data_IF_648581416529
#
_entry.id   IF_648581416529
#
_cell.length_a   1.000
_cell.length_b   1.000
_cell.length_c   1.000
_cell.angle_alpha   90.00
_cell.angle_beta   90.00
_cell.angle_gamma   90.00
#
_symmetry.space_group_name_H-M   'P 1'
#
loop_
_entity.id
_entity.type
_entity.pdbx_description
1 polymer ?
#
# COMPACT_ATOMS: atom_id res chain seq x y z
N UNK A 1 25.09 -38.90 47.38
CA UNK A 1 24.91 -38.10 45.88
C UNK A 1 24.25 -38.54 45.23
N UNK A 2 22.55 -38.12 45.80
CA UNK A 2 21.29 -38.12 44.98
C UNK A 2 20.96 -37.26 44.97
N UNK A 3 21.06 -36.49 43.12
CA UNK A 3 20.44 -35.76 42.27
C UNK A 3 20.44 -35.47 40.64
N UNK A 4 19.78 -36.32 40.26
CA UNK A 4 20.49 -36.18 38.78
C UNK A 4 19.64 -36.54 37.70
N UNK A 5 18.56 -37.23 38.59
CA UNK A 5 17.24 -37.40 37.28
C UNK A 5 15.81 -36.72 37.50
N UNK A 6 15.85 -35.91 37.45
CA UNK A 6 14.42 -34.66 37.49
C UNK A 6 14.40 -34.46 36.06
N UNK A 7 14.85 -34.47 35.02
CA UNK A 7 14.66 -33.50 33.42
C UNK A 7 13.51 -34.57 32.84
N UNK A 8 13.67 -36.07 32.96
CA UNK A 8 12.64 -36.96 32.40
C UNK A 8 11.35 -37.82 32.65
N UNK A 9 11.13 -37.03 33.61
CA UNK A 9 9.74 -36.74 34.33
C UNK A 9 8.47 -35.50 33.22
N UNK A 10 9.22 -34.37 33.06
CA UNK A 10 8.71 -33.61 32.56
C UNK A 10 8.21 -33.93 30.35
N UNK A 11 9.18 -34.51 29.79
CA UNK A 11 8.70 -34.68 28.44
C UNK A 11 7.46 -35.66 28.67
N UNK A 12 7.37 -36.99 29.56
CA UNK A 12 6.23 -37.53 29.34
C UNK A 12 4.86 -36.63 29.92
N UNK A 13 5.27 -36.11 30.94
CA UNK A 13 3.68 -34.69 30.71
C UNK A 13 3.22 -33.79 29.82
N UNK A 14 4.07 -33.43 29.03
CA UNK A 14 3.94 -32.76 28.01
C UNK A 14 3.41 -33.44 26.51
N UNK A 15 3.71 -34.81 26.61
CA UNK A 15 3.07 -35.33 25.46
C UNK A 15 2.33 -36.06 25.65
N UNK A 16 1.72 -35.97 27.01
CA UNK A 16 0.08 -36.52 27.63
C UNK A 16 -0.84 -35.14 27.71
N UNK A 17 -0.31 -33.95 27.74
CA UNK A 17 -1.06 -32.60 27.57
C UNK A 17 -1.27 -33.10 26.11
N UNK A 18 -0.27 -33.06 25.59
CA UNK A 18 -0.13 -32.58 23.79
C UNK A 18 -1.38 -33.68 23.41
N UNK A 19 -1.63 -34.62 23.74
CA UNK A 19 -3.04 -35.80 23.40
C UNK A 19 -4.37 -35.67 23.77
N UNK A 20 -3.96 -34.82 25.32
CA UNK A 20 -5.40 -34.54 25.51
C UNK A 20 -6.01 -33.24 25.39
N UNK A 21 -5.33 -32.42 24.45
CA UNK A 21 -5.95 -31.16 24.10
C UNK A 21 -7.15 -31.42 23.39
N UNK A 22 -8.25 -30.85 23.48
CA UNK A 22 -9.31 -31.26 22.91
C UNK A 22 -9.62 -31.18 21.57
N UNK A 23 -10.10 -31.89 21.11
CA UNK A 23 -10.06 -32.26 19.92
C UNK A 23 -10.46 -30.95 18.95
N UNK A 24 -9.28 -30.94 17.77
CA UNK A 24 -9.05 -29.37 16.98
C UNK A 24 -10.81 -29.48 15.99
N UNK A 25 -11.35 -28.24 16.70
CA UNK A 25 -12.71 -27.53 15.47
C UNK A 25 -12.19 -27.22 14.43
N UNK A 26 -12.20 -27.97 13.64
CA UNK A 26 -11.42 -28.39 12.16
C UNK A 26 -13.01 -27.57 11.38
N UNK A 27 -12.80 -26.33 10.75
CA UNK A 27 -13.75 -25.94 9.74
C UNK A 27 -13.84 -26.85 8.57
N UNK A 28 -15.31 -27.05 8.20
CA UNK A 28 -15.35 -28.22 7.47
C UNK A 28 -16.37 -27.56 5.96
N UNK A 29 -16.70 -26.23 5.86
CA UNK A 29 -17.52 -25.25 5.43
C UNK A 29 -16.45 -24.64 4.12
N UNK A 30 -16.14 -25.25 3.20
CA UNK A 30 -15.61 -24.69 1.77
C UNK A 30 -16.52 -23.44 1.73
N UNK A 31 -17.39 -23.31 1.33
CA UNK A 31 -17.86 -21.91 1.28
C UNK A 31 -17.69 -20.74 2.22
N UNK A 32 -17.27 -20.78 3.59
CA UNK A 32 -16.95 -19.78 4.63
C UNK A 32 -15.22 -19.71 4.07
N UNK A 33 -14.71 -20.75 3.69
CA UNK A 33 -13.13 -20.57 3.24
C UNK A 33 -13.43 -19.69 1.89
N UNK A 34 -13.67 -20.50 0.96
CA UNK A 34 -13.63 -19.67 -0.33
C UNK A 34 -13.86 -18.29 -0.33
N UNK A 35 -14.68 -17.67 0.47
CA UNK A 35 -15.59 -16.30 0.86
C UNK A 35 -14.31 -15.66 1.40
N UNK A 36 -13.39 -16.48 2.18
CA UNK A 36 -12.52 -15.13 3.24
C UNK A 36 -11.80 -15.16 2.45
N UNK A 37 -11.31 -16.00 1.70
CA UNK A 37 -9.81 -16.37 0.75
C UNK A 37 -10.25 -15.16 -0.17
N UNK A 38 -11.30 -15.14 -1.09
CA UNK A 38 -11.85 -14.08 -1.67
C UNK A 38 -11.74 -12.61 -1.19
N UNK A 39 -12.45 -12.35 -0.26
CA UNK A 39 -12.05 -11.40 0.90
C UNK A 39 -10.48 -10.50 1.31
N UNK A 40 -9.70 -11.85 1.20
CA UNK A 40 -8.44 -11.67 1.86
C UNK A 40 -7.61 -10.91 -0.07
N UNK A 41 -8.32 -11.79 -0.81
CA UNK A 41 -7.75 -11.56 -2.49
C UNK A 41 -7.90 -9.84 -2.84
N UNK A 42 -9.41 -9.41 -2.47
CA UNK A 42 -10.20 -8.37 -2.98
C UNK A 42 -9.00 -7.27 -1.61
N UNK A 43 -8.73 -7.64 -0.69
CA UNK A 43 -7.84 -6.31 0.06
C UNK A 43 -6.77 -6.41 0.01
N UNK A 44 -6.22 -6.91 -0.71
CA UNK A 44 -4.51 -7.12 -1.36
C UNK A 44 -5.06 -6.62 -2.87
N UNK A 45 -5.83 -6.89 -3.59
CA UNK A 45 -5.88 -5.90 -5.27
C UNK A 45 -6.00 -4.76 -4.85
N UNK A 46 -7.19 -4.35 -3.62
CA UNK A 46 -7.70 -2.87 -3.39
C UNK A 46 -6.45 -2.50 -2.99
N UNK A 47 -5.42 -3.01 -2.18
CA UNK A 47 -4.60 -2.14 -1.31
C UNK A 47 -2.98 -2.15 -2.61
N UNK A 48 -3.21 -3.08 -3.57
CA UNK A 48 -2.16 -2.59 -5.06
C UNK A 48 -2.68 -2.08 -5.91
N UNK A 49 -3.83 -1.41 -5.72
CA UNK A 49 -4.87 0.10 -6.76
C UNK A 49 -4.67 0.91 -6.40
N UNK A 50 -4.88 0.89 -4.89
CA UNK A 50 -4.35 2.27 -3.97
C UNK A 50 -3.03 2.64 -3.80
N UNK A 51 -2.57 1.77 -3.93
CA UNK A 51 -0.62 2.06 -3.96
C UNK A 51 0.07 2.21 -4.96
N UNK A 52 -0.68 1.88 -6.34
CA UNK A 52 0.05 1.85 -7.48
C UNK A 52 1.57 0.89 -7.18
N UNK A 53 1.15 0.01 -6.55
CA UNK A 53 2.50 -1.06 -6.49
C UNK A 53 2.25 -1.90 -7.64
N UNK A 54 3.00 -3.44 -7.59
CA UNK A 54 2.62 -4.32 -8.54
C UNK A 54 2.78 -5.86 -7.40
N UNK A 55 2.60 -5.41 -6.17
CA UNK A 55 2.36 -6.64 -5.19
C UNK A 55 1.54 -7.63 -5.54
N UNK A 56 0.72 -6.95 -5.66
CA UNK A 56 -0.91 -8.19 -6.12
C UNK A 56 -0.46 -9.52 -7.12
N UNK A 57 0.94 -9.23 -7.91
CA UNK A 57 0.67 -10.11 -8.70
C UNK A 57 1.19 -11.55 -7.99
N UNK A 58 2.42 -11.24 -7.02
CA UNK A 58 3.10 -12.72 -6.22
C UNK A 58 2.49 -12.79 -4.86
N UNK A 59 1.28 -11.94 -4.59
CA UNK A 59 0.60 -12.00 -3.18
C UNK A 59 -0.86 -12.70 -3.71
N UNK A 60 -1.11 -12.46 -4.68
CA UNK A 60 -2.74 -13.12 -4.91
C UNK A 60 -2.49 -14.97 -4.92
N UNK A 61 -1.45 -15.40 -6.27
CA UNK A 61 -1.28 -16.37 -6.63
C UNK A 61 -0.82 -17.21 -5.05
N UNK A 62 -0.12 -16.98 -4.23
CA UNK A 62 0.71 -17.42 -2.68
C UNK A 62 -0.29 -17.24 -2.17
N UNK A 63 -1.49 -16.27 -1.91
CA UNK A 63 -2.27 -16.35 -0.80
C UNK A 63 -3.09 -17.74 -1.41
N UNK A 64 -3.40 -17.95 -2.63
CA UNK A 64 -4.49 -19.03 -3.51
C UNK A 64 -3.81 -20.08 -3.23
N UNK A 65 -2.77 -20.20 -3.21
CA UNK A 65 -1.87 -21.91 -2.96
C UNK A 65 -1.59 -22.25 -1.65
N UNK A 66 -1.54 -20.69 -0.62
CA UNK A 66 -1.74 -21.07 0.69
C UNK A 66 -3.17 -21.98 1.07
N UNK A 67 -4.21 -21.21 1.19
CA UNK A 67 -5.17 -21.64 1.17
C UNK A 67 -5.84 -22.56 0.64
N UNK A 68 -5.48 -23.70 -0.19
CA UNK A 68 -5.47 -25.03 -0.89
C UNK A 68 -4.66 -25.65 -0.02
N UNK A 69 -3.19 -25.37 -0.27
CA UNK A 69 -2.60 -26.08 0.66
C UNK A 69 -3.00 -26.69 2.46
N UNK A 70 -3.40 -25.07 3.14
CA UNK A 70 -4.16 -25.51 4.36
C UNK A 70 -5.54 -25.95 4.17
N UNK A 71 -6.24 -26.66 3.38
CA UNK A 71 -6.98 -27.18 3.12
C UNK A 71 -6.52 -28.51 2.74
N UNK A 72 -5.36 -29.28 2.08
CA UNK A 72 -5.50 -30.13 1.97
C UNK A 72 -4.35 -30.82 3.26
N UNK A 73 -3.81 -29.89 3.96
CA UNK A 73 -3.09 -29.86 4.95
C UNK A 73 -3.64 -29.88 6.54
N UNK A 74 -4.79 -29.54 6.54
CA UNK A 74 -5.89 -29.65 7.47
C UNK A 74 -6.10 -30.53 8.78
N UNK A 75 -5.77 -31.26 8.56
CA UNK A 75 -5.74 -32.61 9.24
C UNK A 75 -4.36 -33.14 10.02
N UNK A 76 -3.10 -32.82 9.19
CA UNK A 76 -1.88 -33.20 9.57
C UNK A 76 -1.45 -32.50 10.42
N UNK A 77 -0.65 -32.47 11.80
CA UNK A 77 0.02 -31.55 12.61
C UNK A 77 1.96 -31.81 11.73
N UNK A 78 1.43 -30.29 10.95
CA UNK A 78 2.90 -30.25 10.34
C UNK A 78 3.72 -29.36 11.38
N UNK A 79 4.19 -29.53 12.39
CA UNK A 79 5.08 -28.85 12.92
C UNK A 79 6.39 -27.98 12.20
N UNK A 80 6.81 -28.59 11.06
CA UNK A 80 8.32 -28.17 10.40
C UNK A 80 7.64 -26.43 9.90
N UNK A 81 6.43 -26.83 8.70
CA UNK A 81 5.85 -25.98 8.11
C UNK A 81 5.54 -24.45 9.24
N UNK A 82 4.91 -24.92 10.35
CA UNK A 82 4.46 -23.68 10.96
C UNK A 82 5.84 -22.65 11.87
N UNK A 83 6.51 -23.71 11.79
CA UNK A 83 8.04 -23.25 12.34
C UNK A 83 8.81 -22.18 10.79
N UNK A 84 8.50 -22.70 9.51
CA UNK A 84 8.76 -22.00 8.89
C UNK A 84 7.76 -20.75 8.51
N UNK A 85 6.71 -20.58 8.96
CA UNK A 85 5.50 -19.50 8.62
C UNK A 85 6.53 -18.50 9.65
N UNK A 86 6.18 -19.26 11.13
CA UNK A 86 7.16 -18.14 11.88
C UNK A 86 8.40 -17.99 11.65
N UNK A 87 8.92 -18.10 11.40
CA UNK A 87 10.45 -17.75 10.68
C UNK A 87 10.11 -16.88 9.21
N UNK A 88 9.23 -16.88 9.12
CA UNK A 88 9.19 -15.97 7.84
C UNK A 88 8.44 -14.62 8.27
N UNK A 89 7.96 -14.75 8.90
CA UNK A 89 6.86 -13.48 9.91
C UNK A 89 7.44 -12.64 10.55
N UNK A 90 8.77 -13.57 10.98
CA UNK A 90 9.79 -12.62 11.76
C UNK A 90 10.60 -12.20 10.65
N UNK A 91 11.20 -12.85 9.47
CA UNK A 91 12.19 -12.14 8.92
C UNK A 91 10.96 -10.77 7.78
N UNK A 92 10.00 -10.87 7.84
CA UNK A 92 8.79 -10.44 7.20
C UNK A 92 8.88 -8.70 8.12
N UNK A 93 8.85 -9.08 9.23
CA UNK A 93 8.58 -7.80 10.67
C UNK A 93 10.01 -7.05 11.00
N UNK A 94 11.55 -8.45 10.52
CA UNK A 94 12.85 -7.20 10.48
C UNK A 94 12.76 -6.62 9.13
N UNK A 95 11.86 -6.57 8.40
CA UNK A 95 12.29 -5.94 7.18
C UNK A 95 11.67 -5.07 6.67
N UNK A 96 10.01 -5.03 7.59
CA UNK A 96 9.95 -3.84 7.79
C UNK A 96 10.15 -2.95 9.06
N UNK A 97 11.31 -3.03 9.80
CA UNK A 97 11.92 -2.25 10.43
C UNK A 97 12.75 -1.63 9.66
N UNK A 98 13.47 -2.29 9.24
CA UNK A 98 14.55 -2.20 8.36
C UNK A 98 14.26 -0.83 7.09
N UNK A 99 13.08 -0.95 6.45
CA UNK A 99 12.65 -0.11 5.79
C UNK A 99 11.89 1.31 6.26
N UNK A 100 11.93 1.02 7.75
CA UNK A 100 11.13 1.91 8.62
C UNK A 100 12.18 3.02 8.79
N UNK A 101 12.99 2.19 9.11
CA UNK A 101 14.68 3.18 9.68
C UNK A 101 14.87 4.11 8.28
N UNK A 102 14.80 3.12 7.26
CA UNK A 102 15.78 3.55 5.71
C UNK A 102 14.23 4.95 4.88
N UNK A 103 13.22 4.39 5.59
CA UNK A 103 11.83 5.59 4.67
C UNK A 103 10.74 6.31 6.05
N UNK A 104 11.21 7.02 6.05
CA UNK A 104 10.13 8.15 7.43
C UNK A 104 9.17 8.51 6.71
N UNK A 105 9.05 8.48 5.53
CA UNK A 105 8.29 9.12 4.91
C UNK A 105 6.92 9.01 4.45
N UNK A 106 6.84 7.71 4.17
CA UNK A 106 5.40 6.95 3.54
C UNK A 106 5.08 5.98 4.74
N UNK A 107 5.13 5.90 5.78
CA UNK A 107 4.66 4.80 6.78
C UNK A 107 3.53 3.93 6.33
N UNK A 108 2.66 4.07 5.70
CA UNK A 108 1.55 3.39 5.32
C UNK A 108 1.81 2.66 4.22
N UNK A 109 2.74 3.13 3.07
CA UNK A 109 2.96 2.36 2.25
C UNK A 109 3.79 0.56 2.61
N UNK A 110 4.31 1.03 3.54
CA UNK A 110 5.41 0.37 4.13
C UNK A 110 4.65 -1.00 5.39
N UNK A 111 3.10 -0.10 6.03
CA UNK A 111 2.28 -0.80 7.32
C UNK A 111 1.42 -1.67 6.00
N UNK A 112 1.40 -1.27 4.76
CA UNK A 112 0.58 -2.20 3.60
C UNK A 112 1.14 -3.55 3.24
N UNK A 113 2.43 -3.36 3.03
CA UNK A 113 3.38 -4.26 2.62
C UNK A 113 3.27 -5.39 3.15
N UNK A 114 3.94 -4.67 4.97
CA UNK A 114 3.99 -5.86 5.98
C UNK A 114 2.32 -6.54 6.15
N UNK A 115 1.53 -5.99 6.30
CA UNK A 115 0.64 -6.49 6.31
C UNK A 115 0.01 -7.36 4.85
N UNK A 116 0.11 -7.33 3.86
CA UNK A 116 0.07 -7.93 2.98
C UNK A 116 1.00 -9.81 3.08
N UNK A 117 2.42 -9.17 3.50
CA UNK A 117 3.42 -10.51 3.77
C UNK A 117 2.85 -11.51 4.76
N UNK A 118 2.29 -10.58 5.95
CA UNK A 118 1.95 -11.35 7.17
C UNK A 118 0.45 -12.76 6.89
N UNK A 119 -0.19 -11.60 5.44
CA UNK A 119 -1.55 -12.08 5.72
C UNK A 119 -1.56 -13.62 3.86
N UNK A 120 -0.44 -12.99 3.53
CA UNK A 120 -0.05 -14.49 2.75
C UNK A 120 0.25 -15.29 3.73
N UNK A 121 1.51 -15.13 4.28
CA UNK A 121 2.39 -16.16 5.18
C UNK A 121 1.35 -17.18 6.32
N UNK A 122 -0.01 -16.17 6.52
CA UNK A 122 -0.94 -16.88 7.35
C UNK A 122 -2.57 -17.69 6.24
N UNK A 123 -2.51 -17.42 5.31
CA UNK A 123 -3.27 -18.37 4.36
C UNK A 123 -2.65 -19.49 4.82
N UNK A 124 -1.25 -20.07 4.81
CA UNK A 124 -0.35 -21.20 4.89
C UNK A 124 -1.41 -22.73 5.63
N UNK A 125 -1.83 -21.45 7.27
CA UNK A 125 -1.99 -21.83 8.21
C UNK A 125 -2.93 -21.79 8.90
N UNK A 126 -4.36 -22.01 8.15
CA UNK A 126 -5.54 -21.79 8.27
C UNK A 126 -6.57 -23.05 9.06
N UNK A 127 -5.70 -23.78 9.59
CA UNK A 127 -6.64 -24.71 9.80
C UNK A 127 -8.05 -24.96 10.89
N UNK A 128 -7.99 -23.72 11.86
CA UNK A 128 -9.18 -23.74 12.67
C UNK A 128 -9.80 -22.31 12.11
N UNK A 129 -11.30 -22.19 12.09
CA UNK A 129 -11.86 -21.52 12.10
C UNK A 129 -11.93 -20.19 12.89
N UNK A 130 -11.13 -20.22 13.65
CA UNK A 130 -10.87 -19.31 14.48
C UNK A 130 -9.68 -18.24 13.81
N UNK A 131 -9.18 -19.04 12.88
CA UNK A 131 -7.78 -18.38 12.32
C UNK A 131 -8.15 -17.90 11.20
N UNK A 132 -9.72 -18.62 10.19
CA UNK A 132 -9.81 -17.79 9.31
C UNK A 132 -11.01 -16.35 9.54
N UNK A 133 -11.39 -16.21 10.36
CA UNK A 133 -11.90 -15.09 11.28
C UNK A 133 -10.72 -13.75 11.97
N UNK A 134 -9.55 -14.27 11.83
CA UNK A 134 -8.25 -13.35 12.09
C UNK A 134 -7.84 -13.23 10.43
N UNK A 135 -8.13 -14.22 9.36
CA UNK A 135 -8.19 -13.07 8.08
C UNK A 135 -9.02 -12.45 7.55
N UNK A 136 -10.13 -12.94 7.94
CA UNK A 136 -11.43 -11.79 7.37
C UNK A 136 -11.08 -10.39 7.93
N UNK A 137 -10.38 -10.30 9.43
CA UNK A 137 -10.07 -9.15 9.95
C UNK A 137 -9.08 -8.21 9.30
N UNK A 138 -7.97 -8.89 8.82
CA UNK A 138 -6.90 -8.76 8.17
C UNK A 138 -6.91 -8.16 7.03
N UNK A 139 -7.81 -8.45 6.54
CA UNK A 139 -8.66 -8.63 4.98
C UNK A 139 -9.25 -6.88 5.57
N UNK A 140 -10.09 -6.42 6.37
CA UNK A 140 -10.54 -5.57 6.37
C UNK A 140 -9.53 -4.53 6.98
N UNK A 141 -8.89 -4.82 7.74
CA UNK A 141 -7.86 -3.71 7.91
C UNK A 141 -6.97 -3.44 6.61
N UNK A 142 -6.95 -4.15 5.20
CA UNK A 142 -6.01 -4.25 4.01
C UNK A 142 -7.37 -3.05 3.42
N UNK A 143 -8.38 -3.34 3.52
CA UNK A 143 -9.20 -2.09 2.83
C UNK A 143 -9.05 -1.00 3.21
N UNK A 144 -8.86 -0.73 4.47
CA UNK A 144 -9.13 0.25 5.69
C UNK A 144 -8.01 1.17 4.83
N UNK A 145 -6.74 0.65 4.53
CA UNK A 145 -5.50 0.75 4.94
C UNK A 145 -5.34 1.40 3.44
N UNK A 146 -5.58 0.81 2.39
CA UNK A 146 -6.36 0.93 1.35
C UNK A 146 -6.98 2.20 0.75
N UNK A 147 -7.78 2.43 1.78
CA UNK A 147 -8.99 3.72 1.66
C UNK A 147 -7.47 4.66 2.04
N UNK A 148 -7.16 4.96 2.48
CA UNK A 148 -6.36 5.86 2.95
C UNK A 148 -5.24 6.46 2.49
N UNK A 149 -4.73 5.28 0.97
CA UNK A 149 -3.66 5.35 0.29
C UNK A 149 -4.39 5.91 -1.01
N UNK A 150 -5.27 5.40 -1.27
CA UNK A 150 -6.54 5.31 -2.30
C UNK A 150 -6.10 7.04 -2.78
N UNK A 151 -6.15 7.62 -3.87
CA UNK A 151 -6.19 9.09 -4.41
C UNK A 151 -7.60 9.48 -5.42
N UNK A 152 -7.59 8.20 -6.12
CA UNK A 152 -8.85 8.35 -7.29
C UNK A 152 -9.98 7.42 -7.65
N UNK A 153 -11.24 7.69 -7.54
CA UNK A 153 -12.30 6.71 -7.80
C UNK A 153 -12.31 5.67 -8.56
N UNK A 154 -11.40 4.83 -8.91
CA UNK A 154 -10.81 3.69 -9.39
C UNK A 154 -10.92 2.71 -8.16
N UNK A 155 -10.66 3.22 -6.86
CA UNK A 155 -10.98 2.85 -5.57
C UNK A 155 -12.41 1.81 -5.48
N UNK A 156 -13.45 2.68 -5.53
CA UNK A 156 -14.86 3.08 -5.60
C UNK A 156 -15.67 1.50 -5.92
N UNK A 157 -15.12 0.68 -7.20
CA UNK A 157 -15.95 -0.69 -7.27
C UNK A 157 -15.24 -1.58 -6.76
N UNK A 158 -14.10 -1.39 -6.48
CA UNK A 158 -12.90 -2.55 -5.71
C UNK A 158 -13.84 -2.70 -4.59
N UNK A 159 -13.94 -1.40 -3.55
CA UNK A 159 -14.69 -1.30 -2.17
C UNK A 159 -16.41 -1.76 -2.02
N UNK A 160 -16.84 -1.91 -3.50
CA UNK A 160 -18.10 -2.15 -3.60
C UNK A 160 -18.51 -3.79 -3.70
N UNK A 161 -17.23 -4.44 -4.40
CA UNK A 161 -17.21 -5.51 -4.59
C UNK A 161 -16.67 -6.23 -3.05
N UNK A 162 -15.64 -5.26 -2.73
CA UNK A 162 -15.29 -6.23 -1.11
C UNK A 162 -16.45 -6.33 -0.11
N UNK A 163 -17.30 -5.21 0.16
CA UNK A 163 -18.64 -5.14 0.59
C UNK A 163 -19.59 -6.29 0.56
N UNK A 164 -19.60 -6.66 -1.01
CA UNK A 164 -20.84 -7.35 -1.63
C UNK A 164 -20.28 -8.67 -1.43
N UNK A 165 -19.02 -9.03 -0.49
CA UNK A 165 -18.19 -10.45 -0.05
C UNK A 165 -18.56 -10.30 1.03
N UNK A 166 -18.21 -9.32 1.84
CA UNK A 166 -18.22 -9.24 3.41
C UNK A 166 -19.45 -9.44 4.16
N UNK A 167 -20.46 -8.96 3.61
CA UNK A 167 -21.40 -9.27 4.10
C UNK A 167 -22.10 -10.88 4.15
N UNK A 168 -21.93 -11.47 3.31
CA UNK A 168 -22.45 -13.24 3.16
C UNK A 168 -21.61 -13.79 3.86
N UNK A 169 -20.21 -13.62 4.37
CA UNK A 169 -18.90 -13.90 4.94
C UNK A 169 -19.13 -13.76 6.48
N UNK A 170 -19.73 -12.24 6.71
CA UNK A 170 -20.11 -12.26 8.34
C UNK A 170 -21.24 -13.06 9.21
N UNK A 171 -22.04 -12.77 7.88
CA UNK A 171 -23.95 -13.60 8.07
C UNK A 171 -23.39 -15.02 8.56
N UNK A 172 -22.33 -15.83 7.80
CA UNK A 172 -21.89 -16.80 7.62
C UNK A 172 -21.41 -16.90 9.00
N UNK A 173 -19.94 -16.78 9.51
CA UNK A 173 -19.18 -16.44 10.68
C UNK A 173 -19.88 -16.48 12.08
N UNK A 174 -21.25 -15.46 11.64
CA UNK A 174 -22.32 -15.00 13.16
C UNK A 174 -23.12 -16.47 13.33
N UNK A 175 -23.50 -16.77 12.03
CA UNK A 175 -24.54 -18.23 12.29
C UNK A 175 -24.01 -19.32 13.16
N UNK A 176 -22.41 -19.28 12.67
CA UNK A 176 -22.00 -20.62 12.80
C UNK A 176 -21.32 -20.56 14.66
N UNK A 177 -20.79 -19.04 14.64
CA UNK A 177 -21.13 -18.86 16.52
C UNK A 177 -21.82 -18.86 17.15
N UNK A 178 -23.33 -18.43 16.99
CA UNK A 178 -24.74 -19.15 17.86
C UNK A 178 -24.88 -20.41 17.80
N UNK A 179 -23.99 -21.20 17.12
CA UNK A 179 -24.51 -22.73 17.42
C UNK A 179 -25.66 -23.57 16.77
N UNK A 180 -26.07 -22.37 15.66
CA UNK A 180 -26.80 -22.79 14.55
C UNK A 180 -26.77 -23.89 13.73
N UNK A 181 -25.92 -24.47 14.04
CA UNK A 181 -25.44 -25.61 12.92
C UNK A 181 -26.89 -26.87 12.80
N UNK A 182 -26.87 -27.13 12.06
CA UNK A 182 -28.58 -27.97 11.42
C UNK A 182 -28.25 -29.47 12.50
N UNK A 183 -29.27 -29.42 13.45
CA UNK A 183 -29.13 -30.70 14.11
C UNK A 183 -29.28 -31.74 13.01
N UNK A 184 -28.63 -33.01 13.26
CA UNK A 184 -28.13 -34.06 12.24
C UNK A 184 -29.49 -34.04 11.73
N UNK A 185 -29.04 -34.07 10.04
CA UNK A 185 -29.92 -34.00 8.99
C UNK A 185 -30.04 -35.73 8.98
N UNK A 186 -30.84 -36.50 9.83
CA UNK A 186 -31.78 -37.82 9.41
C UNK A 186 -32.65 -37.80 8.06
N UNK A 187 -31.69 -38.05 6.93
CA UNK A 187 -32.07 -38.42 5.45
C UNK A 187 -33.81 -38.28 5.41
N UNK A 188 -34.02 -37.40 4.85
CA UNK A 188 -35.77 -37.39 4.40
C UNK A 188 -35.75 -36.35 3.27
N UNK A 189 -36.02 -37.01 2.09
CA UNK A 189 -36.14 -36.49 0.23
C UNK A 189 -36.78 -35.16 1.60
N UNK A 190 -36.90 -34.20 0.55
CA UNK A 190 -37.99 -33.20 0.51
C UNK A 190 -37.09 -32.07 -1.13
N UNK A 191 -38.05 -32.26 -2.01
CA UNK A 191 -37.58 -31.84 -3.24
C UNK A 191 -38.39 -30.44 -3.09
N UNK A 192 -37.55 -29.55 -2.29
CA UNK A 192 -38.06 -27.76 -2.45
C UNK A 192 -37.32 -27.07 -1.02
N UNK A 193 -36.06 -27.25 -1.02
CA UNK A 193 -35.64 -26.62 0.38
C UNK A 193 -33.85 -25.80 0.34
N UNK A 194 -33.55 -25.56 -1.29
CA UNK A 194 -32.28 -24.87 -0.91
C UNK A 194 -32.10 -23.42 -1.47
N UNK A 195 -32.98 -22.79 -0.36
CA UNK A 195 -32.69 -20.96 -0.38
C UNK A 195 -33.37 -21.06 1.03
N UNK A 196 -33.05 -21.08 2.35
CA UNK A 196 -32.70 -20.96 3.30
C UNK A 196 -31.72 -20.05 4.10
N UNK A 197 -30.64 -20.93 3.29
CA UNK A 197 -29.15 -20.72 3.38
C UNK A 197 -28.62 -18.80 3.30
N UNK A 198 -29.66 -18.36 1.71
CA UNK A 198 -29.00 -17.13 1.64
C UNK A 198 -30.36 -16.62 1.76
N UNK A 199 -31.22 -15.54 2.31
CA UNK A 199 -32.20 -14.60 2.11
C UNK A 199 -31.92 -13.55 1.48
N UNK A 200 -31.57 -13.11 -0.22
CA UNK A 200 -30.70 -12.75 -1.06
C UNK A 200 -31.53 -10.87 -0.89
N UNK A 201 -32.43 -11.22 -0.53
CA UNK A 201 -33.17 -10.42 -0.23
C UNK A 201 -32.94 -9.35 1.16
N UNK A 202 -32.47 -10.26 2.09
CA UNK A 202 -32.23 -9.03 3.48
C UNK A 202 -30.66 -9.27 3.11
N UNK A 203 -29.70 -9.93 2.16
CA UNK A 203 -29.00 -9.76 2.03
C UNK A 203 -28.51 -8.10 1.44
N UNK A 204 -29.37 -8.22 0.21
CA UNK A 204 -29.20 -6.84 -1.02
C UNK A 204 -29.97 -5.38 -0.09
N UNK A 205 -31.14 -5.94 0.86
CA UNK A 205 -31.48 -4.23 1.83
C UNK A 205 -30.34 -4.31 2.79
N UNK A 206 -29.37 -5.11 3.20
CA UNK A 206 -28.32 -5.00 4.46
C UNK A 206 -27.23 -3.99 3.85
N UNK A 207 -27.09 -4.71 2.28
CA UNK A 207 -26.03 -4.06 1.22
C UNK A 207 -26.27 -1.84 0.92
N UNK A 208 -27.73 -2.22 0.46
CA UNK A 208 -27.95 -0.82 -0.09
C UNK A 208 -28.20 0.05 1.17
N UNK A 209 -28.96 -0.73 2.58
CA UNK A 209 -28.49 0.21 4.05
C UNK A 209 -27.29 0.26 4.40
N UNK A 210 -26.20 -0.41 4.52
CA UNK A 210 -24.84 0.30 4.61
C UNK A 210 -24.67 1.26 3.75
N UNK A 211 -24.82 1.22 2.27
CA UNK A 211 -24.34 2.00 1.16
C UNK A 211 -25.12 3.72 1.81
N UNK A 212 -26.42 3.36 1.91
CA UNK A 212 -27.11 4.85 2.16
C UNK A 212 -26.20 5.37 3.76
N UNK A 213 -25.92 4.65 4.48
CA UNK A 213 -25.34 4.93 5.62
C UNK A 213 -23.83 5.92 5.58
N UNK A 214 -23.64 5.05 4.84
CA UNK A 214 -21.91 5.47 4.23
C UNK A 214 -22.28 6.56 3.44
N UNK A 215 -23.08 6.47 2.46
CA UNK A 215 -23.21 8.12 1.67
C UNK A 215 -23.39 9.02 2.66
N UNK A 216 -24.79 9.00 3.75
CA UNK A 216 -25.02 10.21 4.62
C UNK A 216 -24.01 10.46 5.93
N UNK A 217 -22.92 9.61 5.99
CA UNK A 217 -22.08 10.19 7.09
C UNK A 217 -20.92 10.65 6.13
N UNK A 218 -21.02 10.17 4.83
CA UNK A 218 -19.78 10.94 4.18
C UNK A 218 -20.39 12.08 3.62
N UNK A 219 -21.84 12.34 3.64
CA UNK A 219 -22.22 13.70 3.15
C UNK A 219 -21.88 15.00 4.29
N UNK A 220 -22.38 14.18 5.66
CA UNK A 220 -22.16 15.05 6.54
C UNK A 220 -20.91 15.12 6.92
N UNK A 221 -20.01 14.17 6.93
CA UNK A 221 -18.69 14.79 7.35
C UNK A 221 -17.78 15.87 6.87
N UNK A 222 -17.48 16.65 7.62
CA UNK A 222 -16.86 18.25 7.50
C UNK A 222 -15.31 17.68 6.60
N UNK A 223 -14.93 17.82 4.94
CA UNK A 223 -14.25 17.40 4.53
C UNK A 223 -13.21 19.28 4.61
N UNK A 224 -12.55 18.50 5.70
CA UNK A 224 -11.15 19.39 6.03
C UNK A 224 -10.25 19.02 4.48
N UNK A 225 -9.63 20.32 3.80
CA UNK A 225 -8.59 19.93 3.05
C UNK A 225 -7.26 19.40 3.77
N UNK A 226 -7.09 18.29 3.32
CA UNK A 226 -6.08 17.35 4.13
C UNK A 226 -4.73 18.45 4.04
N UNK A 227 -4.57 18.30 5.35
CA UNK A 227 -3.21 19.34 5.86
C UNK A 227 -1.82 19.51 5.24
N UNK A 228 -2.07 20.25 4.38
CA UNK A 228 -0.78 20.36 3.37
C UNK A 228 -0.02 20.93 4.39
N UNK A 229 0.52 19.96 5.61
CA UNK A 229 1.74 20.39 6.99
C UNK A 229 2.47 19.20 6.05
N UNK A 230 3.41 19.35 4.96
CA UNK A 230 4.43 18.62 4.20
C UNK A 230 5.02 20.38 4.02
N UNK A 231 5.56 21.01 4.78
CA UNK A 231 6.62 22.39 3.89
C UNK A 231 7.57 21.31 3.87
N UNK A 232 8.15 20.75 2.52
CA UNK A 232 9.24 20.33 1.90
C UNK A 232 10.30 21.24 2.49
N UNK A 233 11.03 20.82 2.27
CA UNK A 233 12.18 21.55 2.86
C UNK A 233 12.88 22.61 1.61
N UNK A 234 12.03 23.62 1.33
CA UNK A 234 11.85 24.94 0.66
C UNK A 234 13.21 25.39 0.68
N UNK A 235 13.74 25.67 -0.01
CA UNK A 235 15.61 26.42 0.21
C UNK A 235 15.28 27.79 0.80
N UNK A 236 16.16 27.67 1.69
CA UNK A 236 15.65 29.09 2.24
C UNK A 236 15.39 30.38 1.85
N UNK A 237 14.70 31.18 2.41
CA UNK A 237 14.26 32.50 1.51
C UNK A 237 15.40 33.07 1.02
N UNK A 238 15.40 33.42 -0.54
CA UNK A 238 16.45 33.78 -1.41
C UNK A 238 16.51 35.19 -1.31
N UNK A 239 16.90 35.79 -0.05
CA UNK A 239 16.93 37.71 -0.32
C UNK A 239 17.35 38.14 -1.49
N UNK A 240 16.06 38.30 -2.67
CA UNK A 240 16.40 38.89 -3.91
C UNK A 240 16.31 40.52 -3.65
N UNK A 241 17.45 40.62 -3.91
CA UNK A 241 17.89 42.54 -3.73
C UNK A 241 17.32 43.33 -4.86
N UNK A 242 16.06 43.21 -4.93
CA UNK A 242 15.67 44.16 -5.79
C UNK A 242 14.17 44.17 -5.89
N UNK A 243 13.05 44.70 -6.69
CA UNK A 243 11.78 44.66 -7.28
C UNK A 243 11.23 43.16 -8.56
N UNK A 244 10.87 42.88 -7.50
CA UNK A 244 10.40 41.66 -7.77
C UNK A 244 9.18 41.43 -9.15
N UNK A 245 9.53 42.17 -10.44
CA UNK A 245 8.73 42.59 -11.63
C UNK A 245 8.64 41.09 -12.63
N UNK A 246 8.53 40.08 -12.21
CA UNK A 246 8.41 38.89 -12.89
C UNK A 246 9.20 38.54 -14.38
N UNK A 247 9.70 40.09 -14.39
CA UNK A 247 10.39 40.04 -15.92
C UNK A 247 11.80 39.59 -15.51
N UNK A 248 12.45 39.26 -14.96
CA UNK A 248 13.71 38.53 -14.93
C UNK A 248 13.52 37.61 -13.96
N UNK A 249 14.15 36.13 -14.46
CA UNK A 249 14.41 35.16 -13.93
C UNK A 249 15.80 35.05 -13.13
N UNK A 250 15.75 34.87 -11.82
CA UNK A 250 17.38 35.04 -11.38
C UNK A 250 17.31 33.29 -11.00
N UNK A 251 18.34 32.92 -11.76
CA UNK A 251 18.88 31.43 -11.73
C UNK A 251 20.36 31.73 -10.75
N UNK A 252 20.68 31.06 -9.47
CA UNK A 252 21.72 31.06 -8.81
C UNK A 252 22.64 30.07 -9.47
N UNK A 253 22.89 29.31 -9.98
CA UNK A 253 23.35 28.02 -11.02
C UNK A 253 24.25 29.09 -11.63
N UNK A 254 23.67 29.66 -12.28
CA UNK A 254 24.59 30.88 -13.77
C UNK A 254 25.01 32.03 -12.53
N UNK A 255 26.14 31.98 -12.00
CA UNK A 255 27.17 32.50 -11.54
C UNK A 255 27.66 33.16 -12.37
N UNK A 256 27.31 34.90 -12.58
CA UNK A 256 28.16 35.56 -13.24
C UNK A 256 29.45 35.72 -12.64
N UNK A 257 30.35 35.00 -13.30
CA UNK A 257 31.61 35.18 -13.52
C UNK A 257 32.69 36.15 -14.09
N UNK A 258 32.53 37.35 -13.99
CA UNK A 258 32.51 38.74 -14.01
C UNK A 258 32.60 39.78 -13.52
N UNK A 259 33.50 39.67 -12.14
CA UNK A 259 33.42 40.97 -11.34
C UNK A 259 34.62 41.47 -11.71
N UNK A 260 35.05 42.24 -12.65
CA UNK A 260 35.50 42.77 -13.03
C UNK A 260 35.52 44.14 -12.22
N UNK A 261 35.78 44.68 -10.87
CA UNK A 261 36.10 45.72 -10.35
C UNK A 261 36.52 47.18 -11.09
N UNK A 262 36.40 47.85 -11.39
CA UNK A 262 36.49 49.32 -12.13
C UNK A 262 35.28 49.82 -13.40
N UNK A 263 35.01 50.67 -12.44
CA UNK A 263 34.57 51.76 -13.34
C UNK A 263 33.51 52.20 -14.15
N UNK A 264 32.65 53.58 -14.41
CA UNK A 264 31.65 53.96 -15.01
C UNK A 264 30.39 53.18 -15.74
N UNK A 265 29.27 53.75 -15.00
CA UNK A 265 27.98 53.61 -15.48
C UNK A 265 27.51 53.53 -17.22
N UNK A 266 26.62 52.48 -17.36
CA UNK A 266 25.79 52.98 -18.28
C UNK A 266 24.88 52.58 -18.57
N UNK A 267 23.62 52.84 -18.91
CA UNK A 267 22.12 52.15 -18.98
C UNK A 267 22.15 51.18 -19.93
N UNK A 268 23.11 49.51 -19.64
CA UNK A 268 22.83 48.48 -20.78
C UNK A 268 21.80 47.40 -20.23
N UNK A 269 20.76 47.45 -21.11
CA UNK A 269 20.25 46.21 -21.98
C UNK A 269 20.94 44.68 -21.70
N UNK A 270 21.25 44.19 -20.60
CA UNK A 270 22.04 43.11 -20.38
C UNK A 270 22.10 41.83 -21.52
N UNK A 271 22.24 42.27 -22.61
CA UNK A 271 22.60 41.31 -22.92
C UNK A 271 24.30 40.55 -23.35
N UNK A 272 23.58 39.50 -22.45
CA UNK A 272 24.71 38.72 -22.09
C UNK A 272 25.55 37.81 -23.34
N UNK A 273 26.23 38.74 -24.47
CA UNK A 273 27.03 38.04 -25.35
C UNK A 273 28.23 37.39 -24.90
N UNK A 274 27.80 35.92 -24.88
CA UNK A 274 28.55 35.10 -24.38
C UNK A 274 30.39 34.80 -25.21
N UNK A 275 31.07 35.05 -24.60
CA UNK A 275 32.34 34.90 -25.18
C UNK A 275 32.64 33.78 -26.45
N UNK A 276 33.23 34.17 -27.26
CA UNK A 276 33.53 33.72 -28.48
C UNK A 276 34.88 33.09 -28.21
N UNK A 277 34.56 31.45 -28.26
CA UNK A 277 35.93 30.86 -27.97
C UNK A 277 35.15 29.96 -26.98
N UNK A 278 35.53 28.56 -27.14
CA UNK A 278 35.67 27.04 -26.32
C UNK A 278 34.21 26.55 -26.35
N UNK A 279 34.01 24.98 -27.01
CA UNK A 279 33.06 24.62 -26.89
C UNK A 279 32.66 24.79 -25.54
N UNK A 280 31.66 25.35 -24.87
CA UNK A 280 31.26 25.31 -23.46
C UNK A 280 30.56 24.07 -23.30
N UNK A 281 31.21 23.60 -22.16
CA UNK A 281 30.83 21.73 -21.82
C UNK A 281 29.83 22.53 -21.06
N UNK A 282 28.76 20.97 -21.27
CA UNK A 282 27.72 21.06 -19.83
C UNK A 282 28.39 21.34 -18.23
N UNK A 283 27.85 21.64 -17.64
CA UNK A 283 27.65 21.46 -16.24
C UNK A 283 27.07 20.02 -15.97
N UNK A 284 27.79 18.83 -15.49
CA UNK A 284 26.91 17.71 -15.79
C UNK A 284 25.43 17.84 -14.23
N UNK A 285 25.95 19.17 -13.60
CA UNK A 285 25.12 18.53 -12.03
C UNK A 285 23.47 19.58 -12.00
N UNK A 286 23.65 20.30 -12.90
CA UNK A 286 22.85 21.89 -13.30
C UNK A 286 21.42 21.53 -14.31
N UNK A 287 20.79 21.98 -13.98
CA UNK A 287 19.65 21.89 -14.71
C UNK A 287 19.31 23.58 -15.30
N UNK A 288 19.30 23.50 -16.94
CA UNK A 288 19.46 24.65 -17.71
C UNK A 288 18.04 24.94 -17.65
N UNK A 289 16.60 24.41 -17.74
CA UNK A 289 15.73 24.70 -18.40
C UNK A 289 15.18 26.02 -17.70
N UNK A 290 15.72 26.70 -16.52
CA UNK A 290 14.95 27.53 -15.14
C UNK A 290 16.16 28.58 -16.13
N UNK A 291 15.77 29.35 -17.43
CA UNK A 291 16.73 30.69 -17.80
C UNK A 291 15.96 31.06 -18.91
N UNK A 292 16.16 32.19 -19.10
CA UNK A 292 16.00 33.52 -20.27
C UNK A 292 16.31 33.26 -22.03
N UNK A 293 17.53 32.11 -22.22
CA UNK A 293 18.04 31.71 -22.54
C UNK A 293 18.53 29.81 -22.30
N UNK A 294 18.50 29.21 -23.54
CA UNK A 294 19.38 27.59 -23.56
C UNK A 294 19.57 27.78 -24.84
N UNK A 295 20.92 27.25 -24.99
CA UNK A 295 21.88 26.54 -25.90
C UNK A 295 21.34 25.51 -26.23
N UNK A 296 21.28 24.90 -27.21
CA UNK A 296 21.37 23.78 -27.73
C UNK A 296 22.57 22.80 -28.45
N UNK A 297 23.40 23.76 -28.74
CA UNK A 297 24.66 23.11 -29.38
C UNK A 297 25.76 22.78 -28.07
N UNK A 298 25.46 22.94 -26.81
CA UNK A 298 26.31 22.13 -25.74
C UNK A 298 25.90 20.88 -25.90
N UNK A 299 27.56 20.28 -25.53
CA UNK A 299 27.56 18.66 -25.54
C UNK A 299 27.98 18.17 -24.44
N UNK A 300 27.76 17.38 -24.01
CA UNK A 300 27.68 17.02 -22.56
C UNK A 300 26.55 15.41 -22.37
N UNK A 301 27.19 14.72 -20.89
CA UNK A 301 25.72 13.99 -20.66
C UNK A 301 25.64 14.63 -19.59
N UNK A 302 24.28 14.45 -18.80
CA UNK A 302 23.99 15.40 -17.66
C UNK A 302 23.81 14.40 -17.02
N UNK A 303 24.44 14.21 -15.54
CA UNK A 303 24.05 13.18 -14.39
C UNK A 303 22.24 13.02 -14.28
N UNK A 304 21.45 12.29 -13.78
CA UNK A 304 20.37 12.23 -13.53
C UNK A 304 20.49 12.77 -11.98
N UNK A 305 19.74 14.08 -11.92
CA UNK A 305 19.65 14.28 -10.33
C UNK A 305 18.10 15.18 -10.47
N UNK A 306 17.50 15.01 -9.21
CA UNK A 306 16.13 15.26 -8.82
C UNK A 306 15.40 16.82 -8.98
N UNK A 307 15.28 17.17 -9.86
CA UNK A 307 15.43 18.93 -10.22
C UNK A 307 14.07 19.06 -9.47
N UNK A 308 12.40 18.51 -9.44
CA UNK A 308 11.38 18.91 -8.65
C UNK A 308 10.63 17.97 -8.32
N UNK A 309 10.53 17.93 -7.40
CA UNK A 309 9.27 16.72 -6.91
C UNK A 309 7.84 17.40 -6.72
N UNK A 310 6.42 17.13 -7.67
CA UNK A 310 6.06 17.41 -7.44
C UNK A 310 4.42 16.43 -7.03
N UNK A 311 3.06 17.02 -6.63
CA UNK A 311 2.09 15.80 -6.12
C UNK A 311 1.07 16.33 -6.67
N UNK A 312 0.06 15.56 -7.63
CA UNK A 312 -0.96 16.13 -8.40
C UNK A 312 -1.76 14.89 -8.66
N UNK A 313 -2.76 15.12 -8.80
CA UNK A 313 -3.96 14.01 -8.62
C UNK A 313 -4.40 13.36 -10.04
N UNK A 314 -3.20 14.10 -11.09
CA UNK A 314 -4.00 13.44 -12.86
C UNK A 314 -2.76 13.86 -13.31
N UNK A 315 -2.02 13.24 -14.31
CA UNK A 315 -0.82 12.99 -15.28
C UNK A 315 -1.37 14.32 -15.90
N UNK A 316 -0.24 15.38 -15.88
CA UNK A 316 -0.16 16.40 -16.64
C UNK A 316 1.43 17.13 -17.00
N UNK A 317 1.11 18.09 -17.93
CA UNK A 317 2.59 18.78 -18.64
C UNK A 317 2.34 19.78 -17.46
N UNK A 318 3.72 19.84 -16.66
CA UNK A 318 4.00 21.39 -16.21
C UNK A 318 5.13 21.71 -17.12
N UNK A 319 4.05 23.18 -17.63
CA UNK A 319 4.47 24.12 -18.36
C UNK A 319 5.44 25.07 -17.44
N UNK A 320 6.80 24.84 -17.45
CA UNK A 320 8.19 25.45 -16.61
C UNK A 320 8.45 27.21 -17.55
N UNK A 321 8.83 27.16 -18.45
CA UNK A 321 8.75 28.57 -19.34
C UNK A 321 8.45 27.58 -20.84
N UNK A 322 8.05 28.46 -21.94
CA UNK A 322 8.75 28.65 -23.09
C UNK A 322 9.91 29.63 -23.58
N UNK A 323 10.30 29.23 -24.85
CA UNK A 323 11.27 29.88 -25.44
C UNK A 323 10.86 30.15 -27.07
N UNK A 324 10.17 31.31 -26.97
CA UNK A 324 9.73 32.08 -28.09
C UNK A 324 10.73 32.74 -29.13
N UNK A 325 11.93 33.33 -29.28
CA UNK A 325 12.66 33.70 -30.27
C UNK A 325 14.15 32.13 -30.16
N UNK A 326 14.46 31.88 -31.57
CA UNK A 326 14.94 31.06 -32.00
C UNK A 326 16.37 31.87 -32.01
N UNK A 327 17.52 31.55 -32.35
CA UNK A 327 18.45 32.68 -32.35
C UNK A 327 19.87 31.41 -33.19
N UNK A 328 19.62 30.22 -33.59
CA UNK A 328 20.03 29.12 -34.77
C UNK A 328 21.52 28.75 -33.77
N UNK A 329 21.68 28.74 -32.29
CA UNK A 329 22.16 28.47 -31.57
C UNK A 329 21.45 27.81 -30.10
#
# INVERSE_FOLDING_TARGET
MKNRFRGLHNIGYWRQKISNSPPIEIEDSIVFRVLVSALVIIGIVATDIAAETTGSFWAVPLSLVGGVWSYYRRRQPNVAVKFCIAIGMLLALGAFFGRLVGELNDTRLILAELLIQLQVLHSFDMPRRKDLGYSMIIGLILIGVAATLSQTLAFAPVLLLFLAIVLPTLVLDYRSRLGLEPLTIKKQSSKNQDSAIFNFKFLVINFLIIIIIGLSIFAVLPRFPGYGLRTFPVSSPIEVQGDFTGRKIVNPGYVRSGNNNGSQGSNGDGTSQGAKGDRQQVDDSFYYGFNTKINQNLRGEMKPKVVMRVRSQAEGFWRVLAFDRYTGK
#
